data_IF_024824100232
#
_entry.id   IF_024824100232
#
_cell.length_a   1.000
_cell.length_b   1.000
_cell.length_c   1.000
_cell.angle_alpha   90.00
_cell.angle_beta   90.00
_cell.angle_gamma   90.00
#
_symmetry.space_group_name_H-M   'P 1'
#
loop_
_entity.id
_entity.type
_entity.pdbx_description
1 polymer ?
#
# COMPACT_ATOMS: atom_id res chain seq x y z
N UNK A 1 24.34 3.94 -12.67
CA UNK A 1 22.60 3.86 -12.33
C UNK A 1 22.34 2.01 -13.14
N UNK A 2 22.10 0.71 -12.04
CA UNK A 2 22.28 -0.68 -12.45
C UNK A 2 20.56 -0.48 -11.77
N UNK A 3 19.79 -0.45 -13.28
CA UNK A 3 18.12 -1.50 -13.35
C UNK A 3 18.44 -2.58 -12.69
N UNK A 4 17.87 -3.14 -11.48
CA UNK A 4 17.53 -4.63 -11.81
C UNK A 4 17.59 -5.49 -13.28
N UNK A 5 18.17 -6.57 -13.54
CA UNK A 5 18.42 -7.31 -14.24
C UNK A 5 16.52 -7.11 -15.26
N UNK A 6 16.74 -6.50 -16.49
CA UNK A 6 16.30 -5.81 -16.96
C UNK A 6 14.94 -7.19 -17.64
N UNK A 7 15.72 -8.36 -17.48
CA UNK A 7 14.83 -9.57 -17.99
C UNK A 7 13.85 -9.66 -16.73
N UNK A 8 13.68 -9.57 -15.42
CA UNK A 8 12.66 -10.27 -14.81
C UNK A 8 11.68 -8.92 -14.57
N UNK A 9 11.68 -8.15 -14.38
CA UNK A 9 10.29 -7.25 -14.24
C UNK A 9 8.99 -6.91 -15.05
N UNK A 10 8.44 -7.37 -14.74
CA UNK A 10 7.04 -7.82 -15.49
C UNK A 10 6.65 -6.12 -16.07
N UNK A 11 6.42 -6.32 -17.71
CA UNK A 11 6.22 -5.73 -18.56
C UNK A 11 5.31 -3.86 -18.45
N UNK A 12 4.08 -4.63 -17.92
CA UNK A 12 3.30 -3.34 -17.23
C UNK A 12 3.99 -3.01 -16.61
N UNK A 13 4.75 -2.87 -15.33
CA UNK A 13 5.47 -2.20 -14.48
C UNK A 13 6.76 -1.29 -14.96
N UNK A 14 7.40 -2.25 -15.87
CA UNK A 14 8.67 -1.27 -16.59
C UNK A 14 7.87 0.10 -17.20
N UNK A 15 6.83 0.05 -17.85
CA UNK A 15 5.97 0.72 -18.38
C UNK A 15 5.82 2.12 -17.55
N UNK A 16 5.01 2.01 -16.54
CA UNK A 16 4.45 2.71 -15.27
C UNK A 16 5.98 3.17 -14.80
N UNK A 17 6.84 2.67 -14.58
CA UNK A 17 7.91 2.96 -13.80
C UNK A 17 8.98 4.23 -14.51
N UNK A 18 8.70 3.66 -16.39
CA UNK A 18 8.95 5.00 -17.26
C UNK A 18 8.59 5.86 -17.09
N UNK A 19 7.25 5.98 -17.30
CA UNK A 19 6.18 6.82 -16.70
C UNK A 19 6.67 7.65 -16.12
N UNK A 20 6.36 7.85 -14.11
CA UNK A 20 7.08 8.06 -13.18
C UNK A 20 8.11 8.45 -13.29
N UNK A 21 9.05 8.17 -13.83
CA UNK A 21 10.35 9.38 -14.44
C UNK A 21 10.26 10.66 -14.77
N UNK A 22 9.06 10.63 -16.05
CA UNK A 22 8.60 11.44 -16.49
C UNK A 22 7.52 12.53 -15.63
N UNK A 23 6.98 12.11 -14.95
CA UNK A 23 5.92 12.83 -13.60
C UNK A 23 7.02 12.92 -12.98
N UNK A 24 7.71 12.82 -12.33
CA UNK A 24 8.51 13.16 -11.23
C UNK A 24 10.00 14.24 -12.22
N UNK A 25 9.49 13.86 -13.06
CA UNK A 25 10.25 15.57 -13.67
C UNK A 25 9.70 16.83 -13.76
N UNK A 26 8.50 16.84 -14.02
CA UNK A 26 7.33 17.50 -14.18
C UNK A 26 6.94 17.99 -13.16
N UNK A 27 6.69 16.98 -12.11
CA UNK A 27 6.62 17.99 -10.77
C UNK A 27 8.12 18.33 -9.84
N UNK A 28 8.83 17.78 -10.12
CA UNK A 28 10.03 18.50 -9.26
C UNK A 28 10.03 20.03 -10.13
N UNK A 29 9.56 20.14 -11.26
CA UNK A 29 9.92 21.70 -11.78
C UNK A 29 9.01 22.51 -11.41
N UNK A 30 7.80 21.95 -11.52
CA UNK A 30 6.84 22.75 -10.89
C UNK A 30 6.50 22.62 -9.24
N UNK A 31 7.01 21.43 -8.36
CA UNK A 31 7.27 21.89 -6.68
C UNK A 31 8.74 21.32 -6.45
N UNK A 32 9.21 22.62 -6.51
CA UNK A 32 10.75 22.18 -5.83
C UNK A 32 10.89 21.44 -4.54
N UNK A 33 11.52 20.78 -4.12
CA UNK A 33 12.12 20.06 -3.12
C UNK A 33 11.85 21.05 -1.75
N UNK A 34 12.48 21.77 -1.75
CA UNK A 34 12.68 23.17 -0.64
C UNK A 34 11.31 23.85 -0.27
N UNK A 35 10.28 23.70 -1.47
CA UNK A 35 8.57 23.97 -0.81
C UNK A 35 8.06 23.10 -0.63
N UNK A 36 8.57 21.60 -0.32
CA UNK A 36 7.73 20.40 -0.22
C UNK A 36 8.21 20.63 1.36
N UNK A 37 9.43 20.44 1.66
CA UNK A 37 10.13 20.98 3.06
C UNK A 37 9.16 21.82 3.82
N UNK A 38 8.89 23.29 3.18
CA UNK A 38 7.83 24.19 3.88
C UNK A 38 6.45 23.63 4.15
N UNK A 39 6.11 22.49 3.73
CA UNK A 39 4.58 22.00 3.56
C UNK A 39 4.98 20.81 4.57
N UNK A 40 5.69 19.94 4.95
CA UNK A 40 6.13 19.10 5.71
C UNK A 40 6.35 19.88 7.20
N UNK A 41 6.83 20.82 7.23
CA UNK A 41 7.26 21.53 8.45
C UNK A 41 5.57 22.18 9.29
N UNK A 42 4.94 22.01 8.23
CA UNK A 42 3.12 22.79 8.87
C UNK A 42 2.28 21.53 8.94
N UNK A 43 2.81 20.12 8.16
CA UNK A 43 2.70 18.97 8.33
C UNK A 43 2.06 18.56 10.05
N UNK A 44 0.49 18.10 10.12
CA UNK A 44 0.52 17.26 11.41
C UNK A 44 1.26 15.94 11.67
N UNK A 45 2.04 15.91 13.05
CA UNK A 45 2.57 14.74 13.33
C UNK A 45 1.23 13.41 12.12
N UNK A 46 2.69 12.41 12.18
CA UNK A 46 2.12 10.91 11.09
C UNK A 46 1.39 10.19 12.40
N UNK A 47 0.47 9.46 11.89
CA UNK A 47 -1.07 8.51 12.81
C UNK A 47 -0.45 7.38 13.54
N UNK A 48 0.71 7.05 13.00
CA UNK A 48 1.26 5.18 13.46
C UNK A 48 0.62 4.47 12.54
N UNK A 49 0.87 4.59 10.89
CA UNK A 49 0.44 3.24 10.49
C UNK A 49 0.52 1.54 11.19
N UNK A 50 1.83 1.51 11.30
CA UNK A 50 2.18 0.07 11.94
C UNK A 50 1.83 0.22 13.32
N UNK A 51 1.71 1.03 14.38
CA UNK A 51 1.00 1.11 15.19
C UNK A 51 -0.94 0.84 15.48
N UNK A 52 -1.20 1.04 14.74
CA UNK A 52 -2.78 0.61 14.40
C UNK A 52 -2.81 -0.23 13.82
N UNK A 53 -1.61 -1.30 12.97
CA UNK A 53 -2.00 -3.02 12.91
C UNK A 53 -1.44 -3.91 13.74
N UNK A 54 -0.51 -3.58 14.47
CA UNK A 54 0.79 -3.99 15.30
C UNK A 54 -0.76 -4.36 16.82
N UNK A 55 -1.72 -3.16 17.06
CA UNK A 55 -2.37 -3.56 18.17
C UNK A 55 -3.93 -4.06 17.72
N UNK A 56 -4.06 -4.42 16.80
CA UNK A 56 -5.05 -5.42 16.13
C UNK A 56 -4.49 -7.19 16.14
N UNK A 57 -3.36 -6.96 15.63
CA UNK A 57 -2.41 -8.17 15.49
C UNK A 57 -2.02 -8.68 16.81
N UNK A 58 -1.84 -7.96 17.20
CA UNK A 58 -1.01 -8.73 18.71
C UNK A 58 -2.24 -8.77 19.67
N UNK A 59 -3.61 -8.48 18.84
CA UNK A 59 -4.64 -8.53 19.75
C UNK A 59 -5.61 -10.06 19.49
N UNK A 60 -4.66 -10.83 18.35
CA UNK A 60 -5.13 -11.80 17.01
C UNK A 60 -6.51 -10.95 16.56
N UNK A 61 -6.90 -10.28 16.35
CA UNK A 61 -7.99 -9.72 15.48
C UNK A 61 -7.44 -8.57 13.87
N UNK A 62 -8.36 -9.02 12.92
CA UNK A 62 -7.89 -8.42 11.67
C UNK A 62 -7.66 -7.19 11.27
N UNK A 63 -6.62 -7.00 11.15
CA UNK A 63 -6.04 -5.52 10.77
C UNK A 63 -6.25 -5.20 9.47
N UNK A 64 -6.96 -4.64 8.74
CA UNK A 64 -7.71 -4.10 7.52
C UNK A 64 -7.05 -2.59 7.01
N UNK A 65 -6.41 -2.72 6.24
CA UNK A 65 -5.86 -1.98 5.36
C UNK A 65 -6.75 -1.36 4.16
N UNK A 66 -7.75 -1.13 4.22
CA UNK A 66 -9.08 -0.89 3.67
C UNK A 66 -8.63 0.21 2.03
N UNK A 67 -8.19 -0.27 0.79
CA UNK A 67 -7.98 0.47 -0.40
C UNK A 67 -8.83 1.04 -1.32
N UNK A 68 -8.99 2.58 -1.59
CA UNK A 68 -9.76 3.26 -1.95
C UNK A 68 -8.85 3.72 -3.42
N UNK A 69 -9.64 2.51 -4.36
CA UNK A 69 -9.13 2.69 -5.66
C UNK A 69 -10.14 2.77 -6.44
N UNK A 70 -10.26 4.15 -7.31
CA UNK A 70 -11.10 3.79 -8.92
C UNK A 70 -11.12 2.82 -10.05
N UNK A 71 -9.78 2.78 -10.38
CA UNK A 71 -9.34 1.47 -11.63
C UNK A 71 -8.00 1.25 -11.43
N UNK A 72 -8.08 0.04 -12.60
CA UNK A 72 -6.72 -0.58 -12.46
C UNK A 72 -6.44 -1.16 -13.54
N UNK A 73 -5.63 -1.19 -14.14
CA UNK A 73 -5.12 -2.03 -15.27
C UNK A 73 -5.74 -3.18 -15.88
N UNK A 74 -5.86 -4.08 -14.79
CA UNK A 74 -6.74 -5.68 -15.08
C UNK A 74 -7.65 -5.14 -15.06
N UNK A 75 -8.81 -4.58 -14.58
CA UNK A 75 -10.31 -4.30 -14.48
C UNK A 75 -10.51 -3.19 -14.93
N UNK A 76 -9.83 -1.90 -15.65
CA UNK A 76 -10.50 -0.96 -15.58
C UNK A 76 -11.15 0.17 -14.63
N UNK A 77 -11.80 0.66 -15.07
CA UNK A 77 -12.65 1.60 -13.94
C UNK A 77 -13.81 0.15 -13.02
N UNK A 78 -13.48 0.39 -11.61
CA UNK A 78 -13.71 -0.60 -11.09
C UNK A 78 -15.33 -0.10 -10.13
N UNK A 79 -14.84 1.36 -9.88
CA UNK A 79 -16.15 2.43 -9.10
C UNK A 79 -16.06 3.71 -9.93
N UNK A 80 -17.02 3.51 -10.29
CA UNK A 80 -17.87 4.68 -11.14
C UNK A 80 -18.39 6.26 -10.54
N UNK A 81 -19.35 5.28 -9.26
CA UNK A 81 -19.59 6.39 -8.50
C UNK A 81 -18.38 6.78 -7.48
N UNK A 82 -16.91 7.51 -8.00
CA UNK A 82 -16.26 7.05 -7.02
C UNK A 82 -16.36 8.58 -6.13
N UNK A 83 -16.38 8.91 -4.80
CA UNK A 83 -16.79 9.53 -3.83
C UNK A 83 -15.26 9.49 -2.71
N UNK A 84 -14.09 9.46 -2.91
CA UNK A 84 -12.77 8.98 -1.70
C UNK A 84 -13.67 9.12 -0.36
N UNK A 85 -14.06 10.77 -0.12
CA UNK A 85 -14.31 11.17 1.14
C UNK A 85 -15.08 9.92 1.65
N UNK A 86 -16.39 9.67 0.76
CA UNK A 86 -17.38 9.01 1.88
C UNK A 86 -17.32 7.59 1.97
N UNK A 87 -16.20 6.73 0.52
CA UNK A 87 -15.82 5.53 0.97
C UNK A 87 -14.65 5.69 2.40
N UNK A 88 -14.15 6.95 2.63
CA UNK A 88 -13.17 6.80 3.41
C UNK A 88 -14.09 6.69 4.84
N UNK A 89 -14.49 7.32 4.71
CA UNK A 89 -15.44 7.09 5.93
C UNK A 89 -16.47 5.97 6.11
N UNK A 90 -17.24 5.22 5.15
CA UNK A 90 -17.75 4.01 5.55
C UNK A 90 -16.75 2.83 5.80
N UNK A 91 -15.49 2.97 5.12
CA UNK A 91 -14.14 2.15 5.75
C UNK A 91 -14.23 2.53 7.26
N UNK A 92 -13.84 3.76 7.35
CA UNK A 92 -14.04 4.17 9.15
C UNK A 92 -14.74 3.75 10.00
N UNK A 93 -16.34 4.02 9.74
CA UNK A 93 -17.14 2.95 10.24
C UNK A 93 -17.52 1.32 10.11
N UNK A 94 -16.56 1.30 9.15
CA UNK A 94 -16.97 -0.36 8.86
C UNK A 94 -15.47 -1.24 9.89
N UNK A 95 -14.59 -0.31 10.58
CA UNK A 95 -13.41 -0.88 11.13
C UNK A 95 -12.57 -1.25 10.80
N UNK A 96 -12.25 -0.60 9.50
CA UNK A 96 -10.60 -0.43 8.78
C UNK A 96 -9.56 0.08 9.88
N UNK A 97 -8.31 -0.59 9.83
CA UNK A 97 -7.27 -0.35 11.19
C UNK A 97 -7.15 1.00 10.07
N UNK A 98 -6.30 1.38 8.90
CA UNK A 98 -6.05 1.88 8.31
C UNK A 98 -6.74 1.89 6.66
N UNK A 99 -6.46 2.91 5.91
CA UNK A 99 -6.49 2.98 4.69
C UNK A 99 -5.43 2.78 3.61
N UNK A 100 -5.64 2.88 2.36
CA UNK A 100 -4.63 2.85 1.17
C UNK A 100 -5.34 3.73 0.31
N UNK A 101 -4.97 4.67 0.02
CA UNK A 101 -4.97 5.49 -1.69
C UNK A 101 -4.63 5.44 -2.51
N UNK A 102 -4.86 5.36 -3.66
CA UNK A 102 -4.09 5.27 -4.96
C UNK A 102 -3.89 6.69 -5.47
N UNK A 103 -2.53 6.81 -5.70
CA UNK A 103 -2.24 8.00 -6.35
C UNK A 103 -1.98 8.54 -7.40
N UNK A 104 -1.35 7.32 -8.35
CA UNK A 104 -1.27 6.85 -9.49
C UNK A 104 -2.12 7.63 -10.48
N UNK A 105 -1.95 8.53 -11.42
CA UNK A 105 -3.02 9.27 -12.27
C UNK A 105 -3.36 8.31 -13.46
N UNK A 106 -2.47 7.83 -14.33
CA UNK A 106 -2.26 7.07 -15.61
C UNK A 106 -2.63 5.93 -15.66
N UNK A 107 -2.53 5.04 -14.40
CA UNK A 107 -2.99 3.80 -14.46
C UNK A 107 -4.28 3.22 -13.52
N UNK A 108 -4.11 3.98 -12.28
CA UNK A 108 -5.46 4.05 -11.41
C UNK A 108 -6.48 4.65 -11.12
N UNK A 109 -6.19 6.14 -12.19
CA UNK A 109 -7.19 7.14 -11.74
C UNK A 109 -7.04 7.41 -10.92
N UNK A 110 -5.88 7.50 -10.11
CA UNK A 110 -5.66 8.30 -8.60
C UNK A 110 -5.44 9.47 -8.15
N UNK A 111 -5.43 10.75 -7.22
CA UNK A 111 -4.95 11.68 -7.19
C UNK A 111 -4.20 12.14 -5.82
N UNK A 112 -3.57 12.99 -5.94
CA UNK A 112 -2.93 13.26 -4.45
C UNK A 112 -4.14 14.24 -3.46
N UNK A 113 -5.20 15.06 -4.28
CA UNK A 113 -6.12 14.95 -3.80
C UNK A 113 -7.25 14.02 -2.92
N UNK A 114 -6.95 13.08 -3.90
CA UNK A 114 -7.57 11.91 -2.98
C UNK A 114 -7.09 11.53 -1.37
N UNK A 115 -6.21 11.47 -1.46
CA UNK A 115 -4.96 11.15 -0.12
C UNK A 115 -5.84 12.25 0.91
N UNK A 116 -5.36 13.66 0.29
CA UNK A 116 -5.61 15.12 1.27
C UNK A 116 -6.96 15.20 1.88
N UNK A 117 -8.15 14.96 0.90
CA UNK A 117 -9.49 15.20 1.30
C UNK A 117 -9.88 13.67 2.20
N UNK A 118 -9.40 12.64 2.12
CA UNK A 118 -9.84 11.59 2.88
C UNK A 118 -8.75 11.86 4.25
N UNK A 119 -7.93 12.13 4.36
CA UNK A 119 -6.92 12.04 5.63
C UNK A 119 -7.68 13.68 6.39
N UNK A 120 -8.07 14.58 5.74
CA UNK A 120 -8.96 15.89 6.60
C UNK A 120 -10.22 15.34 6.93
N UNK A 121 -10.69 13.86 6.16
CA UNK A 121 -12.70 13.60 6.75
C UNK A 121 -12.03 12.32 7.91
N UNK A 122 -11.28 11.41 7.96
CA UNK A 122 -11.34 10.70 8.90
C UNK A 122 -10.17 10.79 9.85
N UNK A 123 -9.99 9.62 10.92
CA UNK A 123 -9.03 9.98 11.89
C UNK A 123 -7.89 8.44 11.72
N UNK A 124 -8.21 7.47 11.07
CA UNK A 124 -7.60 6.87 10.27
C UNK A 124 -6.12 7.10 9.78
N UNK A 125 -5.09 6.00 9.76
CA UNK A 125 -3.36 6.35 9.13
C UNK A 125 -3.66 6.04 7.94
N UNK A 126 -2.99 6.86 7.06
CA UNK A 126 -2.89 6.39 5.36
C UNK A 126 -1.67 6.04 4.85
N UNK A 127 -2.12 4.66 4.17
CA UNK A 127 -0.50 5.01 3.33
C UNK A 127 -0.72 5.24 2.13
N UNK A 128 -0.15 6.14 1.40
CA UNK A 128 0.40 6.38 -0.09
C UNK A 128 0.84 5.03 -0.98
N UNK A 129 -0.47 4.94 -1.69
CA UNK A 129 -0.26 3.60 -2.48
C UNK A 129 -0.01 4.30 -4.26
N UNK A 130 1.31 4.18 -4.26
CA UNK A 130 2.01 4.49 -5.55
C UNK A 130 3.22 4.09 -6.10
N UNK A 131 3.67 4.29 -7.37
CA UNK A 131 4.95 3.65 -7.57
C UNK A 131 6.11 4.51 -7.40
N UNK A 132 6.58 4.53 -5.76
CA UNK A 132 7.14 5.24 -5.52
C UNK A 132 9.49 4.86 -5.88
N UNK A 133 9.80 5.44 -6.95
CA UNK A 133 11.07 5.44 -6.93
C UNK A 133 12.39 6.23 -7.07
N UNK A 134 11.92 6.98 -6.43
CA UNK A 134 12.77 8.85 -5.98
C UNK A 134 12.60 9.18 -5.10
N UNK A 135 13.80 9.43 -3.87
CA UNK A 135 13.55 10.38 -2.92
C UNK A 135 12.44 11.85 -2.95
N UNK A 136 12.06 12.47 -3.69
CA UNK A 136 11.26 12.71 -4.08
C UNK A 136 9.63 12.75 -3.92
N UNK A 137 8.72 11.97 -4.60
CA UNK A 137 7.98 11.51 -3.63
C UNK A 137 7.78 11.40 -2.67
N UNK A 138 8.82 10.80 -1.98
CA UNK A 138 9.04 10.28 -0.68
C UNK A 138 8.41 11.53 0.53
N UNK A 139 9.12 13.34 -0.09
CA UNK A 139 8.88 14.21 0.35
C UNK A 139 7.30 14.15 -0.23
N UNK A 140 7.22 14.15 -1.40
CA UNK A 140 5.99 14.67 -1.54
C UNK A 140 4.88 13.78 -1.13
N UNK A 141 4.77 12.26 -0.58
CA UNK A 141 4.29 11.89 0.62
C UNK A 141 3.80 12.29 1.60
N UNK A 142 4.59 13.00 2.31
CA UNK A 142 5.04 13.49 3.18
C UNK A 142 4.03 14.86 3.68
N UNK A 143 4.37 15.60 2.82
CA UNK A 143 3.80 17.01 2.32
C UNK A 143 2.63 17.25 2.28
N UNK A 144 1.84 15.90 1.90
CA UNK A 144 -0.22 14.91 1.82
C UNK A 144 0.14 14.83 3.38
N UNK A 145 0.66 14.43 3.72
CA UNK A 145 -0.04 14.04 4.53
C UNK A 145 0.20 12.47 5.23
N UNK A 146 0.85 11.68 4.36
CA UNK A 146 1.32 10.03 4.60
C UNK A 146 1.46 9.61 5.53
N UNK A 147 0.73 8.82 6.06
CA UNK A 147 1.65 8.11 7.46
C UNK A 147 2.68 7.05 7.01
N UNK A 148 2.35 5.92 5.77
CA UNK A 148 3.12 5.26 5.47
C UNK A 148 3.47 5.63 3.88
N UNK A 149 3.86 4.75 3.34
CA UNK A 149 4.29 4.74 1.96
C UNK A 149 4.71 2.76 1.57
N UNK A 150 4.29 2.89 -0.13
CA UNK A 150 4.56 1.83 -0.25
C UNK A 150 5.79 1.75 -1.41
N UNK A 151 6.69 0.71 -0.76
CA UNK A 151 7.74 0.67 -1.97
C UNK A 151 7.73 -0.89 -2.71
N UNK A 152 8.00 -0.81 -3.96
CA UNK A 152 8.04 -2.42 -4.04
C UNK A 152 8.97 -2.90 -4.73
N UNK A 153 9.32 -3.88 -4.18
CA UNK A 153 10.80 -4.46 -4.24
C UNK A 153 10.98 -4.67 -5.73
N UNK A 154 10.26 -5.38 -6.70
CA UNK A 154 10.09 -5.69 -8.30
C UNK A 154 10.64 -4.12 -8.85
N UNK A 155 10.16 -2.90 -8.49
CA UNK A 155 10.46 -1.68 -9.14
C UNK A 155 11.94 -1.28 -8.70
N UNK A 156 12.45 -1.79 -7.29
CA UNK A 156 13.49 -0.94 -6.90
C UNK A 156 14.97 -2.18 -6.93
N UNK A 157 16.53 -1.80 -7.04
CA UNK A 157 17.51 -2.19 -6.31
C UNK A 157 17.44 -2.15 -5.21
N UNK A 158 18.48 -3.26 -4.71
CA UNK A 158 18.41 -2.88 -2.74
C UNK A 158 19.03 -1.83 -2.62
N UNK A 159 19.81 -0.98 -3.19
CA UNK A 159 20.12 0.11 -2.37
C UNK A 159 19.51 1.39 -2.65
N UNK A 160 18.61 1.74 -3.55
CA UNK A 160 17.46 2.50 -3.81
C UNK A 160 16.26 1.81 -2.74
N UNK A 161 16.17 0.76 -2.63
CA UNK A 161 15.08 0.55 -1.36
C UNK A 161 15.33 0.71 -0.22
N UNK A 162 16.43 0.59 0.66
CA UNK A 162 17.59 0.93 1.28
C UNK A 162 17.22 2.74 1.66
N UNK A 163 17.48 3.58 0.45
CA UNK A 163 17.75 4.94 1.05
C UNK A 163 16.15 5.37 0.45
N UNK A 164 15.37 5.00 -0.08
CA UNK A 164 13.82 5.51 0.15
C UNK A 164 13.42 5.22 1.25
N UNK A 165 13.53 3.80 1.96
CA UNK A 165 13.04 3.36 3.42
C UNK A 165 13.78 4.30 4.18
N UNK A 166 14.90 4.46 4.39
CA UNK A 166 15.79 5.27 5.37
C UNK A 166 14.95 6.88 5.59
N UNK A 167 15.17 7.38 4.27
CA UNK A 167 14.35 8.64 4.30
C UNK A 167 12.85 8.42 4.48
N UNK A 168 12.37 7.69 4.44
CA UNK A 168 10.44 7.46 5.01
C UNK A 168 10.86 7.76 6.30
N UNK A 169 11.47 6.84 6.92
CA UNK A 169 11.56 6.76 8.49
C UNK A 169 12.42 8.35 9.19
N UNK A 170 13.01 8.92 8.31
CA UNK A 170 13.52 10.63 8.99
C UNK A 170 12.45 10.97 8.50
N UNK A 171 11.51 10.85 7.84
CA UNK A 171 10.56 11.81 7.82
C UNK A 171 9.17 11.44 8.99
N UNK A 172 9.52 10.31 9.85
CA UNK A 172 8.33 9.86 10.65
C UNK A 172 7.26 9.27 9.72
N UNK A 173 7.58 8.81 9.03
CA UNK A 173 6.65 8.00 8.17
C UNK A 173 6.97 6.25 7.68
N UNK A 174 6.29 5.44 8.33
CA UNK A 174 6.21 3.85 8.02
C UNK A 174 6.18 3.61 6.35
N UNK A 175 6.93 2.07 6.62
CA UNK A 175 6.78 1.84 5.34
C UNK A 175 6.49 0.37 4.97
N UNK A 176 5.63 0.37 3.83
CA UNK A 176 5.19 -1.19 3.82
C UNK A 176 5.79 -1.97 2.27
N UNK A 177 6.65 -2.82 2.36
CA UNK A 177 7.32 -2.90 1.41
C UNK A 177 6.72 -4.48 0.76
N UNK A 178 6.35 -4.03 -1.20
CA UNK A 178 5.62 -4.80 -1.12
C UNK A 178 6.50 -6.54 -1.56
N UNK A 179 6.84 -7.46 -2.03
CA UNK A 179 7.21 -8.39 -2.36
C UNK A 179 6.15 -9.52 -3.09
N UNK A 180 6.64 -10.43 -4.16
CA UNK A 180 6.25 -11.21 -4.96
C UNK A 180 6.62 -12.31 -4.97
N UNK A 181 7.61 -12.87 -5.00
CA UNK A 181 8.76 -13.88 -4.61
C UNK A 181 9.51 -14.20 -3.62
N UNK A 182 10.24 -14.98 -3.59
CA UNK A 182 11.42 -15.48 -2.57
C UNK A 182 12.48 -14.10 -2.31
N UNK A 183 12.92 -13.83 -3.69
CA UNK A 183 13.64 -13.14 -4.03
C UNK A 183 14.00 -11.67 -3.61
N UNK A 184 12.43 -11.41 -4.04
CA UNK A 184 12.02 -9.91 -3.94
C UNK A 184 12.37 -9.91 -2.14
N UNK A 185 11.12 -10.84 -1.44
CA UNK A 185 11.12 -11.02 0.48
C UNK A 185 12.46 -10.97 0.93
N UNK A 186 14.40 -11.58 0.51
CA UNK A 186 15.05 -12.17 1.07
C UNK A 186 15.86 -10.15 0.86
N UNK A 187 15.09 -9.10 -0.11
CA UNK A 187 15.26 -7.71 -0.18
C UNK A 187 14.94 -6.75 1.06
N UNK A 188 13.47 -7.18 1.29
CA UNK A 188 12.63 -6.60 2.14
C UNK A 188 12.95 -7.12 4.16
N UNK A 189 13.30 -8.16 4.22
CA UNK A 189 13.71 -8.81 5.20
C UNK A 189 14.90 -8.10 5.97
N UNK A 190 15.82 -7.63 4.88
CA UNK A 190 16.54 -6.69 4.99
C UNK A 190 16.66 -5.56 5.90
N UNK A 191 15.95 -4.73 6.12
CA UNK A 191 15.57 -3.35 5.94
C UNK A 191 14.38 -3.85 7.74
N UNK A 192 14.69 -2.12 8.33
CA UNK A 192 14.46 -2.34 9.67
C UNK A 192 13.16 -2.53 9.98
N UNK A 193 12.00 -2.51 8.81
CA UNK A 193 10.97 -1.81 9.06
C UNK A 193 10.12 -3.00 9.51
N UNK A 194 8.94 -3.02 9.78
CA UNK A 194 8.16 -4.52 10.60
C UNK A 194 7.21 -4.70 9.41
N UNK A 195 6.65 -3.86 8.61
CA UNK A 195 5.66 -4.31 7.45
C UNK A 195 6.44 -4.89 6.21
N UNK A 196 5.79 -5.96 5.80
CA UNK A 196 6.09 -6.75 4.73
C UNK A 196 4.80 -7.23 3.55
N UNK A 197 4.26 -6.57 3.13
CA UNK A 197 3.10 -6.96 2.77
C UNK A 197 3.63 -8.38 1.16
N UNK A 198 2.60 -9.02 1.14
CA UNK A 198 2.82 -10.33 0.25
C UNK A 198 1.34 -10.09 -0.66
N UNK A 199 2.37 -9.93 -1.97
CA UNK A 199 1.03 -9.82 -3.02
C UNK A 199 0.74 -11.20 -3.50
N UNK A 200 -0.14 -11.64 -3.62
CA UNK A 200 -0.90 -13.11 -4.30
C UNK A 200 -1.01 -12.72 -5.46
N UNK A 201 -0.81 -11.31 -5.88
CA UNK A 201 -1.43 -11.17 -7.62
C UNK A 201 0.32 -11.11 -8.64
N UNK A 202 0.23 -12.22 -9.45
CA UNK A 202 1.72 -11.67 -10.42
C UNK A 202 1.36 -10.66 -11.09
N UNK A 203 1.83 -10.11 -11.69
CA UNK A 203 2.66 -8.52 -12.06
C UNK A 203 2.88 -9.19 -13.27
N UNK A 204 3.16 -10.26 -14.03
CA UNK A 204 3.30 -10.76 -15.57
C UNK A 204 1.62 -11.33 -16.19
N UNK A 205 0.76 -11.93 -16.05
CA UNK A 205 -0.38 -12.54 -15.75
C UNK A 205 -1.35 -11.99 -15.04
N UNK A 206 -1.59 -11.25 -13.66
CA UNK A 206 -2.58 -11.18 -13.14
C UNK A 206 -3.10 -11.76 -12.67
N UNK A 207 -2.50 -13.28 -12.46
CA UNK A 207 -3.04 -14.08 -11.72
C UNK A 207 -3.19 -14.29 -10.29
N UNK A 208 -3.76 -14.40 -9.74
CA UNK A 208 -3.21 -14.99 -7.84
C UNK A 208 -4.05 -15.77 -7.20
N UNK A 209 -2.78 -15.65 -6.35
CA UNK A 209 -3.18 -17.46 -5.74
C UNK A 209 -2.62 -17.08 -4.03
N UNK A 210 -3.46 -17.78 -3.21
CA UNK A 210 -2.95 -17.26 -1.52
C UNK A 210 -1.60 -18.10 -1.52
N UNK A 211 -1.59 -19.23 -1.93
CA UNK A 211 -0.26 -20.57 -1.40
C UNK A 211 1.12 -19.08 -1.54
N UNK A 212 1.28 -17.68 -2.51
CA UNK A 212 2.33 -16.99 -2.59
C UNK A 212 2.26 -17.22 -1.20
N UNK A 213 1.59 -16.47 -0.71
CA UNK A 213 1.88 -15.74 1.17
C UNK A 213 2.15 -17.13 2.02
N UNK A 214 1.51 -18.28 1.93
CA UNK A 214 2.01 -19.21 2.88
C UNK A 214 3.38 -19.83 2.31
N UNK A 215 4.03 -20.03 1.30
CA UNK A 215 5.49 -20.27 0.27
C UNK A 215 6.67 -19.40 1.40
N UNK A 216 6.16 -18.16 1.39
CA UNK A 216 6.54 -16.88 1.97
C UNK A 216 6.93 -16.90 3.25
N UNK A 217 5.67 -17.43 4.23
CA UNK A 217 5.61 -17.02 5.16
C UNK A 217 6.43 -17.97 6.06
N UNK A 218 6.89 -19.04 5.20
CA UNK A 218 7.76 -19.92 5.98
C UNK A 218 9.35 -19.31 5.53
N UNK A 219 9.74 -17.99 5.67
CA UNK A 219 10.98 -17.48 5.41
C UNK A 219 11.00 -16.53 6.16
N UNK A 220 10.13 -16.02 6.55
CA UNK A 220 10.03 -14.39 7.47
C UNK A 220 10.34 -14.90 8.74
N UNK A 221 10.72 -14.03 9.30
CA UNK A 221 10.51 -14.12 11.14
C UNK A 221 10.10 -13.27 11.62
N UNK A 222 9.92 -13.56 13.24
CA UNK A 222 8.77 -13.33 13.75
C UNK A 222 8.43 -12.07 14.58
N UNK A 223 9.15 -11.28 14.24
CA UNK A 223 9.63 -9.93 14.70
C UNK A 223 8.64 -8.98 12.90
N UNK A 224 8.01 -9.66 12.13
CA UNK A 224 7.56 -8.65 10.91
C UNK A 224 6.80 -9.03 10.71
N UNK A 225 5.65 -8.32 10.53
CA UNK A 225 3.83 -8.29 10.13
C UNK A 225 3.47 -8.46 8.51
N UNK A 226 3.39 -9.33 8.76
CA UNK A 226 2.93 -10.05 7.02
C UNK A 226 1.72 -8.90 6.91
N UNK A 227 1.65 -8.31 5.95
CA UNK A 227 0.05 -8.19 5.35
C UNK A 227 0.01 -8.65 4.15
N UNK A 228 -1.16 -9.74 3.91
CA UNK A 228 -1.80 -10.29 3.02
C UNK A 228 -2.46 -9.06 1.43
N UNK A 229 -2.00 -9.59 0.18
CA UNK A 229 -2.63 -8.17 -0.71
C UNK A 229 -3.11 -9.21 -1.85
N UNK A 230 -3.80 -8.66 -2.29
CA UNK A 230 -5.07 -9.03 -3.31
C UNK A 230 -5.65 -10.46 -3.31
N UNK A 231 -6.42 -11.33 -3.86
CA UNK A 231 -7.41 -12.52 -3.42
C UNK A 231 -7.99 -12.82 -2.47
N UNK A 232 -8.26 -12.25 -1.71
CA UNK A 232 -9.25 -12.26 -0.49
C UNK A 232 -10.73 -11.46 -1.21
N UNK A 233 -11.41 -12.54 -0.87
CA UNK A 233 -12.87 -11.96 -1.36
C UNK A 233 -14.33 -12.69 -0.67
N UNK A 234 -13.76 -13.67 -0.13
CA UNK A 234 -14.48 -14.75 0.64
C UNK A 234 -14.24 -14.78 2.32
N UNK A 235 -15.34 -15.12 3.06
CA UNK A 235 -14.68 -15.61 4.73
C UNK A 235 -13.96 -16.80 4.54
N UNK A 236 -14.45 -17.75 3.84
CA UNK A 236 -12.92 -18.86 3.90
C UNK A 236 -11.92 -18.29 3.62
N UNK A 237 -11.50 -17.12 2.75
CA UNK A 237 -9.79 -16.59 2.73
C UNK A 237 -9.45 -16.07 4.00
N UNK A 238 -10.64 -15.57 4.34
CA UNK A 238 -10.11 -15.07 5.67
C UNK A 238 -9.38 -15.67 7.18
N UNK A 239 -10.43 -17.24 6.75
CA UNK A 239 -10.53 -17.96 7.79
C UNK A 239 -9.42 -18.96 7.57
N UNK A 240 -8.81 -19.34 6.21
CA UNK A 240 -7.87 -19.30 5.74
C UNK A 240 -6.55 -18.72 6.69
N UNK A 241 -6.26 -17.54 6.11
CA UNK A 241 -5.51 -17.02 6.73
C UNK A 241 -5.13 -16.34 7.96
N UNK A 242 -6.56 -16.43 8.60
CA UNK A 242 -5.74 -16.45 10.35
C UNK A 242 -5.62 -17.54 10.74
N UNK A 243 -5.94 -19.15 9.84
CA UNK A 243 -5.68 -20.35 10.86
C UNK A 243 -3.78 -20.44 10.38
N UNK A 244 -3.59 -19.74 9.53
CA UNK A 244 -2.09 -19.87 9.58
C UNK A 244 -1.23 -18.37 10.22
N UNK A 245 -2.08 -17.52 11.33
CA UNK A 245 -1.62 -16.72 12.02
C UNK A 245 -1.23 -15.09 11.32
N UNK A 246 -1.97 -14.75 10.22
CA UNK A 246 -1.99 -13.41 9.26
C UNK A 246 -3.31 -13.01 9.53
N UNK A 247 -2.90 -11.99 10.58
CA UNK A 247 -4.20 -11.03 10.80
C UNK A 247 -4.14 -9.64 10.08
N UNK A 248 -3.39 -9.26 8.85
CA UNK A 248 -2.98 -8.21 8.30
C UNK A 248 -3.94 -8.26 6.89
N UNK A 249 -3.93 -7.28 6.48
CA UNK A 249 -4.42 -7.83 5.20
C UNK A 249 -5.00 -6.27 4.07
N UNK A 250 -4.47 -6.15 3.20
CA UNK A 250 -4.46 -5.18 2.16
C UNK A 250 -5.48 -5.31 1.28
N UNK A 251 -6.95 -4.78 1.30
CA UNK A 251 -7.96 -5.13 0.10
C UNK A 251 -8.64 -4.34 0.14
N UNK A 252 -9.14 -3.75 -1.59
CA UNK A 252 -9.50 -3.21 -2.60
C UNK A 252 -10.70 -3.73 -3.19
N UNK A 253 -10.43 -4.62 -4.09
CA UNK A 253 -11.44 -4.94 -5.68
C UNK A 253 -12.69 -5.41 -4.33
N UNK A 254 -12.62 -6.52 -3.49
CA UNK A 254 -13.49 -6.86 -3.53
C UNK A 254 -14.96 -5.88 -2.71
N UNK A 255 -14.16 -5.12 -1.80
CA UNK A 255 -15.37 -3.60 -1.27
C UNK A 255 -15.55 -2.95 -2.30
N UNK A 256 -14.47 -2.22 -2.92
CA UNK A 256 -15.01 -1.18 -4.44
C UNK A 256 -15.70 -1.83 -5.21
N UNK A 257 -16.16 -2.93 -5.84
CA UNK A 257 -16.86 -3.26 -6.43
C UNK A 257 -18.63 -3.75 -5.93
N UNK A 258 -18.73 -3.12 -4.15
CA UNK A 258 -19.49 -3.22 -3.64
C UNK A 258 -20.39 -1.84 -3.86
N UNK A 259 -21.84 -1.68 -3.02
CA UNK A 259 -22.53 -0.03 -3.02
C UNK A 259 -21.77 0.15 -1.78
N UNK A 260 -21.84 -0.17 -1.05
CA UNK A 260 -21.45 0.23 0.24
C UNK A 260 -20.13 -0.49 0.88
N UNK A 261 -18.92 -0.28 0.41
CA UNK A 261 -17.17 -0.51 0.63
C UNK A 261 -16.89 -0.95 2.03
N UNK A 262 -17.76 -0.05 2.91
CA UNK A 262 -17.68 -0.43 4.47
C UNK A 262 -18.45 -1.90 5.00
N UNK A 263 -19.76 -1.43 4.41
CA UNK A 263 -20.38 -2.52 4.92
C UNK A 263 -20.03 -3.89 4.03
N UNK A 264 -19.25 -4.18 2.96
CA UNK A 264 -18.65 -5.11 2.49
C UNK A 264 -17.35 -5.60 3.41
N UNK A 265 -16.82 -4.45 4.38
CA UNK A 265 -15.44 -4.62 4.58
C UNK A 265 -16.21 -5.77 6.00
N UNK A 266 -17.03 -5.32 6.92
CA UNK A 266 -17.80 -5.54 7.81
C UNK A 266 -18.28 -6.89 7.59
N UNK A 267 -19.35 -7.41 6.43
CA UNK A 267 -19.60 -8.66 6.25
C UNK A 267 -18.33 -9.45 6.06
N UNK A 268 -17.56 -9.53 5.58
CA UNK A 268 -16.39 -9.93 4.62
C UNK A 268 -15.35 -10.82 6.26
N UNK A 269 -15.63 -9.88 7.52
CA UNK A 269 -14.74 -10.14 8.54
C UNK A 269 -15.73 -10.29 9.66
N UNK A 270 -17.32 -10.47 9.40
CA UNK A 270 -18.05 -10.94 10.52
C UNK A 270 -17.73 -11.96 11.15
N UNK A 271 -17.42 -12.06 12.50
CA UNK A 271 -17.04 -13.09 13.19
C UNK A 271 -15.40 -13.20 13.36
N UNK A 272 -14.85 -11.92 13.37
CA UNK A 272 -13.63 -11.98 13.51
C UNK A 272 -13.51 -10.64 13.88
N UNK A 273 -14.75 -9.42 13.94
CA UNK A 273 -13.88 -8.38 14.23
C UNK A 273 -14.61 -7.92 15.94
#
# INVERSE_FOLDING_TARGET
MSIPSQSETPTVLKKIITRKWEEIAERKAATPVATLLQRIARQSATRGFVAAIEARVSAKQPAIIAEIKKASPSRGVICENFQPVEIAKSYEAGGAACLSILTDVDYFQGSDAYLIAAREAVSLPIIRKDFIVDEYQVYEARAMGADCILLIAAALNSERLHALNSLALELDMDVLVEVHNAQELELAIELPNQLIGINNRNLHDFSTSLETTFELLKKVSADKIIVTESGIHTTEHVDTMISHDIYAFLIGEAFMTQENPGLALKELFAGHM
#
